data_IF_636104255719
#
_entry.id   IF_636104255719
#
_cell.length_a   1.000
_cell.length_b   1.000
_cell.length_c   1.000
_cell.angle_alpha   90.00
_cell.angle_beta   90.00
_cell.angle_gamma   90.00
#
_symmetry.space_group_name_H-M   'P 1'
#
loop_
_entity.id
_entity.type
_entity.pdbx_description
1 polymer ?
#
# COMPACT_ATOMS: atom_id res chain seq x y z
N UNK A 1 -10.57 23.76 5.00
CA UNK A 1 -10.89 23.53 3.74
C UNK A 1 -9.42 23.78 3.00
N UNK A 2 -9.03 23.01 2.22
CA UNK A 2 -8.18 22.80 1.84
C UNK A 2 -8.02 23.82 0.41
N UNK A 3 -8.25 24.73 -0.18
CA UNK A 3 -8.50 24.98 -1.77
C UNK A 3 -7.77 24.60 -2.87
N UNK A 4 -7.47 24.26 -3.77
CA UNK A 4 -6.44 23.52 -4.80
C UNK A 4 -6.54 25.09 -5.63
N UNK A 5 -5.62 25.43 -5.50
CA UNK A 5 -5.71 26.86 -6.69
C UNK A 5 -4.08 26.40 -7.68
N UNK A 6 -4.64 26.65 -9.50
CA UNK A 6 -4.08 26.52 -10.52
C UNK A 6 -2.60 27.80 -9.81
N UNK A 7 -1.26 26.94 -9.95
CA UNK A 7 -0.36 27.71 -9.52
C UNK A 7 0.58 27.84 -11.23
N UNK A 8 0.53 29.29 -11.40
CA UNK A 8 1.50 29.55 -13.20
C UNK A 8 2.98 30.41 -12.47
N UNK A 9 3.96 30.26 -13.36
CA UNK A 9 5.01 31.17 -13.85
C UNK A 9 4.84 32.67 -14.28
N UNK A 10 5.36 33.75 -13.82
CA UNK A 10 5.24 35.12 -14.58
C UNK A 10 6.60 35.16 -14.78
N UNK A 11 6.93 36.41 -15.29
CA UNK A 11 7.96 37.01 -16.17
C UNK A 11 8.12 38.11 -15.90
N UNK A 12 7.03 38.88 -15.38
CA UNK A 12 6.67 40.41 -15.21
C UNK A 12 7.33 41.27 -13.92
N UNK A 13 7.10 40.06 -13.16
CA UNK A 13 7.19 40.89 -11.62
C UNK A 13 8.36 39.90 -11.14
N UNK A 14 9.42 40.99 -10.10
CA UNK A 14 10.27 39.76 -9.22
C UNK A 14 10.05 39.82 -8.30
N UNK A 15 9.94 38.84 -6.91
CA UNK A 15 10.48 38.64 -5.68
C UNK A 15 8.62 37.95 -5.49
N UNK A 16 7.60 38.28 -6.34
CA UNK A 16 6.39 38.65 -5.56
C UNK A 16 5.24 37.35 -6.66
N UNK A 17 4.41 37.60 -5.64
CA UNK A 17 3.21 35.98 -5.65
C UNK A 17 2.03 36.86 -5.95
N UNK A 18 1.07 36.93 -6.86
CA UNK A 18 -0.04 37.08 -7.21
C UNK A 18 -1.26 36.35 -6.57
N UNK A 19 -2.10 37.17 -5.86
CA UNK A 19 -3.19 36.14 -5.50
C UNK A 19 -4.43 36.22 -5.32
N UNK A 20 -5.32 35.92 -5.79
CA UNK A 20 -6.84 36.02 -6.16
C UNK A 20 -7.13 36.66 -4.70
N UNK A 21 -8.24 37.76 -5.04
CA UNK A 21 -8.63 38.79 -3.85
C UNK A 21 -9.45 38.19 -2.68
N UNK A 22 -10.11 36.95 -3.51
CA UNK A 22 -10.86 36.13 -2.62
C UNK A 22 -9.86 35.45 -1.34
N UNK A 23 -8.60 35.27 -1.27
CA UNK A 23 -7.50 34.68 -0.14
C UNK A 23 -7.50 36.33 1.03
N UNK A 24 -7.65 37.20 0.70
CA UNK A 24 -7.52 38.95 1.54
C UNK A 24 -7.89 38.46 2.56
N UNK A 25 -9.56 38.73 2.76
CA UNK A 25 -9.96 38.10 4.06
C UNK A 25 -9.76 36.72 4.88
N UNK A 26 -9.40 35.68 4.21
CA UNK A 26 -8.61 34.31 4.79
C UNK A 26 -7.16 34.61 5.68
N UNK A 27 -6.81 35.27 5.48
CA UNK A 27 -5.24 35.74 5.73
C UNK A 27 -5.33 36.45 7.49
N UNK A 28 -5.08 35.48 8.39
CA UNK A 28 -5.14 35.94 9.46
C UNK A 28 -3.73 37.10 9.40
N UNK A 29 -2.43 36.93 9.09
CA UNK A 29 -1.35 37.46 9.08
C UNK A 29 -0.77 38.02 7.84
N UNK A 30 -0.13 39.04 7.43
CA UNK A 30 0.31 38.97 6.32
C UNK A 30 1.53 38.31 5.84
N UNK A 31 1.40 37.55 4.23
CA UNK A 31 2.46 36.60 4.14
C UNK A 31 3.63 37.40 3.50
N UNK A 32 4.71 36.70 4.16
CA UNK A 32 6.40 37.66 3.56
C UNK A 32 7.06 36.30 3.29
N UNK A 33 6.92 35.18 3.38
CA UNK A 33 7.69 34.07 2.57
C UNK A 33 6.27 33.18 1.94
N UNK A 34 7.19 32.43 0.57
CA UNK A 34 6.95 31.61 0.01
C UNK A 34 7.75 30.40 0.27
N UNK A 35 6.80 29.36 0.42
CA UNK A 35 7.38 27.91 0.68
C UNK A 35 7.19 26.80 -0.07
N UNK A 36 8.05 25.74 -0.50
CA UNK A 36 7.20 24.97 -1.42
C UNK A 36 8.52 23.66 -0.58
N UNK A 37 7.97 22.60 -0.03
CA UNK A 37 8.23 22.15 0.74
C UNK A 37 9.59 22.43 1.69
N UNK A 38 10.68 21.72 1.78
CA UNK A 38 11.92 22.48 2.68
C UNK A 38 12.64 23.81 2.25
N UNK A 39 12.34 24.06 1.19
CA UNK A 39 12.59 25.36 0.22
C UNK A 39 11.55 26.81 0.75
N UNK A 40 12.16 27.69 1.28
CA UNK A 40 11.02 28.90 1.14
C UNK A 40 12.27 30.16 1.16
N UNK A 41 11.51 31.05 0.62
CA UNK A 41 12.14 32.63 0.05
C UNK A 41 11.13 33.85 0.38
N UNK A 42 11.77 35.18 0.57
CA UNK A 42 11.12 35.67 1.29
C UNK A 42 9.93 36.60 -0.23
N UNK A 43 9.25 37.15 -0.05
CA UNK A 43 8.17 37.65 -1.14
C UNK A 43 7.10 38.81 -0.51
N UNK A 44 6.53 38.95 -1.62
CA UNK A 44 5.51 39.97 -1.50
C UNK A 44 4.56 39.60 -2.30
N UNK A 45 3.24 39.89 -1.52
CA UNK A 45 1.80 39.28 -2.28
C UNK A 45 0.74 40.33 -2.56
N UNK A 46 0.86 40.32 -3.80
CA UNK A 46 -0.20 41.40 -4.56
C UNK A 46 -1.59 40.60 -4.76
N UNK A 47 -2.60 41.59 -4.51
CA UNK A 47 -3.97 40.85 -4.43
C UNK A 47 -4.54 41.17 -5.97
N UNK A 48 -5.12 40.27 -6.42
CA UNK A 48 -5.96 40.50 -7.86
C UNK A 48 -7.00 40.63 -8.08
N UNK A 49 -7.83 41.55 -8.42
CA UNK A 49 -9.62 41.40 -8.66
C UNK A 49 -9.60 40.08 -9.89
N UNK A 50 -10.76 39.50 -9.72
CA UNK A 50 -10.75 38.75 -10.87
C UNK A 50 -10.22 37.44 -10.95
N UNK A 51 -8.86 37.35 -10.41
CA UNK A 51 -7.90 36.13 -10.46
C UNK A 51 -8.77 34.78 -10.13
N UNK A 52 -8.23 33.92 -10.82
CA UNK A 52 -8.44 32.36 -10.16
C UNK A 52 -6.95 31.65 -9.98
N UNK A 53 -6.15 31.93 -10.62
CA UNK A 53 -5.12 31.33 -10.51
C UNK A 53 -3.93 31.86 -9.56
N UNK A 54 -3.19 31.27 -8.99
CA UNK A 54 -2.09 31.97 -8.35
C UNK A 54 -0.62 31.80 -8.87
N UNK A 55 -0.13 33.55 -8.93
CA UNK A 55 1.17 33.72 -9.82
C UNK A 55 2.46 33.97 -9.53
N UNK A 56 3.05 33.26 -9.83
CA UNK A 56 4.56 33.16 -8.82
C UNK A 56 5.51 33.73 -9.89
N UNK A 57 6.34 34.86 -9.50
CA UNK A 57 7.71 35.53 -10.30
C UNK A 57 8.49 33.95 -10.49
N UNK A 58 9.19 34.57 -11.45
CA UNK A 58 10.13 33.60 -12.14
C UNK A 58 11.47 33.50 -11.32
N UNK A 59 11.89 34.19 -11.00
CA UNK A 59 13.00 34.04 -9.41
C UNK A 59 12.55 33.42 -8.39
N UNK A 60 11.18 33.54 -7.82
CA UNK A 60 10.36 32.23 -6.84
C UNK A 60 10.53 31.33 -7.20
N UNK A 61 9.83 30.76 -8.51
CA UNK A 61 9.76 29.96 -8.84
C UNK A 61 11.04 29.19 -8.91
N UNK A 62 12.09 29.68 -9.08
CA UNK A 62 13.34 29.35 -9.84
C UNK A 62 14.29 29.04 -8.25
N UNK A 63 14.07 29.68 -7.24
CA UNK A 63 14.58 29.82 -6.03
C UNK A 63 13.80 28.79 -5.23
N UNK A 64 12.69 28.50 -5.49
CA UNK A 64 11.93 26.84 -4.58
C UNK A 64 11.94 25.89 -5.54
N UNK A 65 12.68 25.70 -6.71
CA UNK A 65 12.73 25.01 -7.51
C UNK A 65 11.15 24.13 -8.11
N UNK A 66 10.33 24.90 -8.16
CA UNK A 66 9.01 24.15 -8.60
C UNK A 66 8.91 23.84 -9.90
N UNK A 67 8.70 22.58 -10.02
CA UNK A 67 8.84 21.65 -11.39
C UNK A 67 7.81 22.10 -12.59
N UNK A 68 6.85 22.36 -11.68
CA UNK A 68 6.03 22.75 -13.23
C UNK A 68 4.31 23.54 -12.71
N UNK A 69 4.31 24.32 -13.44
CA UNK A 69 2.62 24.21 -13.53
C UNK A 69 1.56 23.25 -13.03
N UNK A 70 0.85 23.18 -12.31
CA UNK A 70 -0.04 22.41 -12.09
C UNK A 70 -1.68 23.17 -10.45
N UNK A 71 -2.36 22.21 -10.57
CA UNK A 71 -3.46 22.59 -9.88
C UNK A 71 -2.58 22.10 -8.25
N UNK A 72 -2.61 22.73 -7.34
CA UNK A 72 -2.19 22.39 -5.70
C UNK A 72 -2.73 23.05 -5.18
N UNK A 73 -2.25 22.83 -3.36
CA UNK A 73 -2.93 22.93 -2.21
C UNK A 73 -2.22 23.99 -2.40
N UNK A 74 -2.59 24.91 -1.51
CA UNK A 74 -2.35 25.96 -0.54
C UNK A 74 -2.65 26.01 1.18
N UNK A 75 -1.08 26.09 2.01
CA UNK A 75 -0.82 26.01 3.49
C UNK A 75 -0.82 27.38 3.82
N UNK A 76 -1.46 28.37 4.84
CA UNK A 76 -1.14 29.27 5.30
C UNK A 76 -0.96 28.61 6.67
N UNK A 77 0.51 29.17 7.16
CA UNK A 77 1.15 29.37 8.62
C UNK A 77 1.73 30.31 8.90
N UNK A 78 0.96 31.09 9.54
CA UNK A 78 1.37 32.09 10.11
C UNK A 78 1.78 33.06 9.01
N UNK A 79 2.95 33.65 8.71
CA UNK A 79 3.20 34.49 7.50
C UNK A 79 4.10 33.92 6.27
N UNK A 80 3.60 31.97 6.25
CA UNK A 80 4.42 32.10 4.95
C UNK A 80 3.26 31.37 4.43
N UNK A 81 2.87 31.07 2.86
CA UNK A 81 2.41 30.57 2.05
C UNK A 81 2.96 29.30 1.59
N UNK A 82 2.68 28.38 1.76
CA UNK A 82 3.37 26.88 1.46
C UNK A 82 2.43 26.22 0.15
N UNK A 83 3.27 26.35 -0.79
CA UNK A 83 2.49 25.81 -2.38
C UNK A 83 3.22 24.36 -1.81
N UNK A 84 1.58 23.20 -2.65
CA UNK A 84 1.86 21.82 -2.70
C UNK A 84 1.02 20.64 -1.90
N UNK A 85 1.32 19.91 -1.56
CA UNK A 85 2.78 19.33 -1.35
C UNK A 85 3.55 18.48 -2.22
N UNK A 86 4.77 18.42 -2.11
CA UNK A 86 5.40 17.73 -3.12
C UNK A 86 5.66 15.90 -2.05
N UNK A 87 5.00 15.26 -3.10
CA UNK A 87 4.83 13.76 -2.69
C UNK A 87 6.25 12.97 -3.18
N UNK A 88 6.89 12.10 -2.42
CA UNK A 88 8.05 11.34 -2.77
C UNK A 88 7.53 10.08 -2.98
N UNK A 89 7.60 9.28 -3.93
CA UNK A 89 7.34 7.52 -4.34
C UNK A 89 8.63 7.30 -4.06
N UNK A 90 9.06 6.53 -2.78
CA UNK A 90 10.43 5.72 -2.57
C UNK A 90 10.27 4.48 -3.49
N UNK A 91 11.05 4.18 -4.19
CA UNK A 91 11.20 3.08 -4.51
C UNK A 91 13.12 2.47 -5.25
N UNK A 92 12.81 1.40 -6.38
CA UNK A 92 14.28 0.19 -6.43
C UNK A 92 13.79 0.23 -7.93
N UNK A 93 15.10 0.11 -8.66
CA UNK A 93 14.97 -1.11 -9.99
C UNK A 93 14.80 0.59 -11.31
N UNK A 94 15.72 1.43 -10.91
CA UNK A 94 15.30 2.68 -11.45
C UNK A 94 16.34 1.70 -12.81
N UNK A 95 16.53 2.50 -13.83
CA UNK A 95 17.14 1.88 -15.31
C UNK A 95 17.53 3.62 -15.97
N UNK A 96 18.61 4.06 -16.99
CA UNK A 96 19.23 4.86 -17.76
C UNK A 96 17.91 5.38 -19.31
N UNK A 97 16.79 4.37 -18.80
CA UNK A 97 15.62 4.80 -19.97
C UNK A 97 14.89 5.60 -19.61
N UNK A 98 15.01 6.96 -20.23
CA UNK A 98 14.03 7.95 -20.19
C UNK A 98 12.76 7.49 -20.49
N UNK A 99 12.32 6.70 -21.19
CA UNK A 99 10.60 6.03 -21.41
C UNK A 99 10.51 5.55 -20.69
N UNK A 100 11.28 4.06 -20.05
CA UNK A 100 11.06 3.63 -18.73
C UNK A 100 12.10 3.34 -17.42
N UNK A 101 11.96 4.85 -17.18
CA UNK A 101 13.19 5.25 -16.09
C UNK A 101 12.79 4.27 -14.75
N UNK A 102 11.93 3.39 -14.33
CA UNK A 102 11.88 1.89 -13.29
C UNK A 102 11.41 0.54 -13.92
N UNK A 103 12.13 0.50 -15.05
CA UNK A 103 11.75 -0.44 -15.75
C UNK A 103 10.67 -1.01 -16.47
N UNK A 104 9.88 -2.26 -16.26
CA UNK A 104 8.81 -2.67 -15.81
C UNK A 104 7.74 -2.06 -15.38
N UNK A 105 8.25 -1.39 -14.35
CA UNK A 105 7.06 -0.39 -12.95
C UNK A 105 6.83 0.51 -13.28
N UNK A 106 7.72 1.31 -14.54
CA UNK A 106 7.57 2.55 -15.05
C UNK A 106 5.99 2.72 -15.44
N UNK A 107 4.84 2.10 -15.73
CA UNK A 107 3.80 1.85 -16.28
C UNK A 107 2.61 1.82 -14.88
N UNK A 108 3.09 1.66 -13.80
CA UNK A 108 2.58 1.23 -12.59
C UNK A 108 2.75 2.26 -12.15
N UNK A 109 3.96 3.40 -12.06
CA UNK A 109 3.79 4.70 -11.46
C UNK A 109 3.09 5.57 -11.91
N UNK A 110 3.38 5.76 -13.00
CA UNK A 110 2.88 6.69 -14.37
C UNK A 110 1.65 6.54 -13.99
N UNK A 111 0.80 5.32 -13.43
CA UNK A 111 -0.62 5.51 -13.24
C UNK A 111 -1.17 6.33 -11.63
N UNK A 112 0.05 6.52 -11.06
CA UNK A 112 0.07 6.84 -9.98
C UNK A 112 0.25 8.86 -10.17
N UNK A 113 0.84 9.13 -10.43
CA UNK A 113 1.42 10.13 -10.92
C UNK A 113 0.66 10.97 -11.99
N UNK A 114 -0.12 9.98 -12.33
CA UNK A 114 -1.03 11.08 -13.48
C UNK A 114 -2.34 11.61 -12.49
N UNK A 115 -2.72 10.84 -11.74
CA UNK A 115 -3.21 11.92 -10.62
C UNK A 115 -2.70 12.97 -9.74
N UNK A 116 -2.17 13.53 -9.70
CA UNK A 116 -1.68 14.35 -9.23
C UNK A 116 -2.39 15.59 -9.70
N UNK A 117 -2.76 15.79 -10.32
CA UNK A 117 -3.48 17.00 -10.40
C UNK A 117 -4.79 17.00 -9.73
N UNK A 118 -5.51 15.68 -10.04
CA UNK A 118 -6.55 15.15 -8.82
C UNK A 118 -6.59 15.05 -7.23
N UNK A 119 -5.35 14.83 -7.26
CA UNK A 119 -5.05 15.03 -6.12
C UNK A 119 -4.99 16.45 -5.40
N UNK A 120 -3.96 17.32 -6.23
CA UNK A 120 -3.59 18.83 -5.77
C UNK A 120 -2.32 18.74 -5.09
N UNK A 121 -1.50 17.60 -5.65
CA UNK A 121 -0.11 17.63 -5.44
C UNK A 121 1.16 17.57 -5.97
N UNK A 122 2.24 17.54 -6.33
CA UNK A 122 3.56 17.05 -6.71
C UNK A 122 3.76 15.99 -6.39
N UNK A 123 3.64 15.34 -7.39
CA UNK A 123 4.12 13.76 -7.32
C UNK A 123 5.20 12.78 -7.80
N UNK A 124 6.25 12.39 -7.50
CA UNK A 124 7.57 12.14 -8.11
C UNK A 124 7.99 10.77 -7.38
N UNK A 125 8.30 10.31 -8.55
CA UNK A 125 8.98 8.72 -8.12
C UNK A 125 10.43 8.98 -8.01
N UNK A 126 11.45 8.46 -6.98
CA UNK A 126 13.10 8.40 -6.62
C UNK A 126 13.18 7.47 -6.20
N UNK A 127 14.51 6.82 -5.80
CA UNK A 127 14.98 6.03 -5.30
C UNK A 127 16.68 6.66 -4.64
N UNK A 128 17.16 6.29 -3.69
CA UNK A 128 18.30 6.09 -2.77
C UNK A 128 19.63 7.13 -3.53
N UNK A 129 19.53 6.46 -4.48
CA UNK A 129 20.75 7.13 -5.43
C UNK A 129 20.39 8.26 -5.98
N UNK A 130 19.13 8.98 -6.11
CA UNK A 130 18.77 10.60 -6.48
C UNK A 130 18.94 11.45 -5.70
N UNK A 131 19.05 10.92 -4.20
CA UNK A 131 19.50 12.10 -3.03
C UNK A 131 20.78 12.88 -2.98
N UNK A 132 20.76 14.50 -3.16
CA UNK A 132 21.55 15.04 -2.85
C UNK A 132 21.76 15.54 -1.78
N UNK A 133 22.04 14.86 -0.28
CA UNK A 133 22.15 15.01 0.62
C UNK A 133 22.75 16.67 0.99
N UNK A 134 23.87 16.78 0.64
CA UNK A 134 24.46 18.12 1.31
C UNK A 134 23.64 19.34 0.62
N UNK A 135 22.75 19.67 -0.65
CA UNK A 135 21.62 20.35 -1.48
C UNK A 135 20.56 20.11 -0.82
N UNK A 136 20.37 19.33 -0.02
CA UNK A 136 18.76 19.41 0.20
C UNK A 136 17.82 18.88 -0.72
N UNK A 137 18.20 17.99 -1.31
CA UNK A 137 17.48 18.12 -2.74
C UNK A 137 17.35 16.59 -3.05
N UNK A 138 16.48 16.23 -4.10
CA UNK A 138 16.36 14.74 -5.11
C UNK A 138 16.06 15.22 -6.30
N UNK A 139 16.68 14.61 -7.24
CA UNK A 139 16.69 13.71 -8.50
C UNK A 139 14.78 13.06 -8.80
N UNK A 140 13.70 13.41 -8.72
CA UNK A 140 12.77 13.15 -8.79
C UNK A 140 12.29 12.73 -10.09
N UNK A 141 11.80 11.97 -10.29
CA UNK A 141 10.71 11.69 -12.11
C UNK A 141 9.03 11.56 -11.69
N UNK A 142 8.99 12.67 -12.68
CA UNK A 142 7.31 13.35 -12.85
C UNK A 142 6.99 12.56 -14.24
N UNK A 143 6.38 12.67 -13.90
CA UNK A 143 4.84 11.59 -15.15
C UNK A 143 3.51 12.57 -15.96
N UNK A 144 4.21 12.91 -16.88
CA UNK A 144 2.85 14.40 -17.50
C UNK A 144 2.67 13.82 -18.71
N UNK A 145 1.63 14.64 -19.36
CA UNK A 145 1.11 14.68 -20.40
C UNK A 145 2.09 14.35 -21.86
N UNK A 146 3.66 14.82 -22.05
CA UNK A 146 4.56 14.54 -22.53
C UNK A 146 5.01 13.36 -22.61
N UNK A 147 5.54 12.80 -21.38
CA UNK A 147 5.44 11.49 -20.48
C UNK A 147 6.22 11.47 -19.21
N UNK A 148 7.76 10.78 -19.27
CA UNK A 148 8.46 10.68 -17.73
C UNK A 148 9.68 12.21 -18.29
N UNK A 149 9.47 13.02 -17.15
CA UNK A 149 10.74 13.76 -16.76
C UNK A 149 11.44 14.15 -15.83
N UNK A 150 13.09 14.23 -15.24
CA UNK A 150 13.52 13.93 -14.56
C UNK A 150 14.10 15.67 -13.93
N UNK A 151 13.56 15.87 -12.91
CA UNK A 151 13.63 17.34 -12.40
C UNK A 151 14.50 17.18 -10.73
N UNK A 152 15.64 17.96 -10.61
CA UNK A 152 15.99 18.13 -9.12
C UNK A 152 15.18 19.12 -8.50
N UNK A 153 14.34 18.60 -7.06
CA UNK A 153 13.72 19.27 -6.36
C UNK A 153 13.88 18.86 -4.99
N UNK A 154 13.11 19.90 -3.79
CA UNK A 154 13.81 19.81 -2.40
C UNK A 154 13.59 18.40 -2.02
N UNK A 155 13.70 18.14 -0.93
CA UNK A 155 12.99 16.99 -0.29
C UNK A 155 11.63 17.04 -0.24
N UNK A 156 10.75 15.64 -0.09
CA UNK A 156 9.51 15.77 -0.24
C UNK A 156 8.55 16.32 1.41
N UNK A 157 7.95 16.70 0.72
CA UNK A 157 6.74 16.99 2.28
C UNK A 157 6.74 15.55 2.78
N UNK A 158 6.25 14.43 2.08
CA UNK A 158 5.89 13.25 2.66
C UNK A 158 6.10 12.17 2.05
N UNK A 159 7.27 11.11 2.91
CA UNK A 159 7.38 10.11 1.63
C UNK A 159 6.17 8.56 1.46
N UNK A 160 5.95 8.24 0.23
CA UNK A 160 5.30 6.97 0.34
C UNK A 160 6.00 5.65 0.21
N UNK A 161 6.13 4.52 0.77
CA UNK A 161 7.18 3.45 0.41
C UNK A 161 6.76 2.40 -0.72
N UNK A 162 7.19 1.91 -1.52
CA UNK A 162 6.84 1.10 -2.61
C UNK A 162 8.21 0.65 -3.45
N UNK A 163 9.25 0.37 -2.39
CA UNK A 163 10.27 -0.49 -2.55
C UNK A 163 9.53 -1.70 -3.32
N UNK A 164 10.01 -2.34 -4.15
CA UNK A 164 9.51 -3.74 -4.74
C UNK A 164 9.40 -5.23 -4.03
N UNK A 165 9.90 -4.78 -3.24
CA UNK A 165 10.44 -6.77 -1.90
C UNK A 165 11.30 -6.50 -0.85
N UNK A 166 11.15 -7.33 -0.10
CA UNK A 166 11.31 -6.94 0.76
C UNK A 166 13.28 -7.74 1.21
N UNK A 167 13.83 -8.20 0.25
CA UNK A 167 15.14 -8.06 -0.31
C UNK A 167 15.38 -6.58 -0.48
N UNK A 168 14.94 -5.65 -1.42
CA UNK A 168 15.22 -4.45 -0.95
C UNK A 168 15.22 -4.02 -0.21
N UNK A 169 14.07 -3.55 0.69
CA UNK A 169 14.14 -3.30 1.91
C UNK A 169 14.98 -3.61 3.15
N UNK A 170 15.69 -4.42 2.74
CA UNK A 170 16.76 -4.79 4.06
C UNK A 170 17.89 -4.43 3.72
N UNK A 171 18.25 -3.93 2.54
CA UNK A 171 19.44 -3.74 2.06
C UNK A 171 20.08 -2.40 2.91
N UNK A 172 21.06 -1.83 3.57
CA UNK A 172 21.50 -0.97 4.60
C UNK A 172 21.49 0.40 4.12
N UNK A 173 21.38 0.44 2.31
CA UNK A 173 21.13 1.83 2.05
C UNK A 173 19.58 2.45 2.11
N UNK A 174 18.88 1.31 1.83
CA UNK A 174 17.89 1.97 1.71
C UNK A 174 16.99 1.89 3.23
N UNK A 175 17.89 0.81 4.28
CA UNK A 175 17.42 1.21 5.89
C UNK A 175 17.55 2.58 6.16
N UNK A 176 18.83 3.06 5.75
CA UNK A 176 19.94 4.04 6.12
C UNK A 176 19.06 5.48 6.09
N UNK A 177 18.94 5.52 4.46
CA UNK A 177 18.35 6.35 3.69
C UNK A 177 16.53 6.77 4.63
N UNK A 178 15.82 6.05 5.20
CA UNK A 178 14.58 5.85 5.61
C UNK A 178 14.65 6.73 6.94
N UNK A 179 15.84 5.79 7.46
CA UNK A 179 15.99 6.59 8.96
C UNK A 179 16.70 8.06 8.79
N UNK A 180 17.45 8.51 8.31
CA UNK A 180 17.65 10.03 7.78
C UNK A 180 16.48 10.44 7.65
N UNK A 181 15.75 10.48 6.39
CA UNK A 181 15.27 11.29 6.32
C UNK A 181 14.01 11.38 7.19
N UNK A 182 13.60 10.45 8.60
CA UNK A 182 12.70 10.32 9.63
C UNK A 182 13.53 10.90 10.09
N UNK A 183 14.50 10.52 11.00
CA UNK A 183 15.25 11.18 12.06
C UNK A 183 15.86 12.57 11.98
N UNK A 184 16.64 12.70 11.08
CA UNK A 184 17.48 14.13 10.46
C UNK A 184 16.43 14.98 9.91
N UNK A 185 15.65 15.31 9.13
CA UNK A 185 14.70 15.59 8.42
C UNK A 185 13.24 15.83 8.91
N UNK A 186 12.71 15.01 9.67
CA UNK A 186 11.50 14.77 10.12
C UNK A 186 10.82 14.40 8.94
N UNK A 187 10.69 14.00 8.12
CA UNK A 187 10.06 14.08 6.87
C UNK A 187 9.02 12.85 7.20
N UNK A 188 7.58 13.03 7.45
CA UNK A 188 6.77 12.00 7.38
C UNK A 188 6.52 10.75 6.33
N UNK A 189 6.94 9.15 6.90
CA UNK A 189 7.35 8.36 5.82
C UNK A 189 5.96 7.31 6.26
N UNK A 190 5.36 6.96 5.41
CA UNK A 190 4.07 5.61 5.63
C UNK A 190 4.02 4.58 4.40
N UNK A 191 3.56 3.46 5.37
CA UNK A 191 4.31 1.80 4.99
C UNK A 191 5.11 1.35 4.63
N UNK A 192 5.96 1.57 5.82
CA UNK A 192 7.13 1.78 6.02
C UNK A 192 8.02 0.42 5.66
N UNK A 193 7.43 -0.56 5.50
CA UNK A 193 8.02 -2.20 5.37
C UNK A 193 7.33 -2.95 5.02
N UNK A 194 7.41 -4.30 4.88
CA UNK A 194 6.18 -5.46 4.41
C UNK A 194 6.30 -5.76 5.79
N UNK A 195 5.01 -6.11 5.87
CA UNK A 195 4.58 -6.93 7.41
C UNK A 195 5.39 -8.78 7.28
N UNK A 196 5.73 -8.71 8.03
CA UNK A 196 6.35 -10.48 8.70
C UNK A 196 4.55 -11.21 9.14
N UNK A 197 4.44 -12.18 8.79
CA UNK A 197 3.18 -13.00 8.66
C UNK A 197 3.06 -13.51 9.97
N UNK A 198 4.20 -13.81 10.62
CA UNK A 198 4.03 -14.14 12.20
C UNK A 198 3.92 -12.83 13.24
N UNK A 199 4.55 -12.03 13.16
CA UNK A 199 4.90 -10.66 13.81
C UNK A 199 3.13 -10.00 13.80
N UNK A 200 2.12 -10.35 12.63
CA UNK A 200 0.91 -9.70 12.41
C UNK A 200 0.33 -11.08 13.27
N UNK A 201 0.05 -12.68 12.85
CA UNK A 201 -0.70 -12.97 13.63
C UNK A 201 -0.16 -12.88 15.00
N UNK A 202 0.66 -13.00 15.66
CA UNK A 202 0.96 -12.55 17.35
C UNK A 202 0.15 -11.38 17.77
N UNK A 203 0.28 -9.69 17.15
CA UNK A 203 0.05 -8.85 17.22
C UNK A 203 -1.34 -8.89 17.27
N UNK A 204 -2.43 -9.49 15.97
CA UNK A 204 -4.00 -9.50 16.27
C UNK A 204 -4.43 -10.74 17.01
N UNK A 205 -3.90 -11.72 17.50
CA UNK A 205 -4.29 -12.53 18.16
C UNK A 205 -4.03 -12.05 19.31
N UNK A 206 -3.81 -10.90 20.04
CA UNK A 206 -4.15 -10.16 21.31
C UNK A 206 -5.14 -9.05 21.27
N UNK A 207 -5.56 -9.01 20.42
CA UNK A 207 -6.88 -7.82 20.43
C UNK A 207 -7.99 -8.76 20.13
N UNK A 208 -9.18 -8.27 21.45
CA UNK A 208 -10.56 -8.97 20.63
C UNK A 208 -11.29 -8.61 19.76
N UNK A 209 -11.02 -7.48 18.85
CA UNK A 209 -11.59 -6.98 17.65
C UNK A 209 -11.17 -7.91 16.52
N UNK A 210 -9.78 -8.63 16.52
CA UNK A 210 -8.82 -9.32 15.44
C UNK A 210 -9.11 -10.60 15.57
N UNK A 211 -8.64 -10.95 16.80
CA UNK A 211 -8.41 -12.65 17.27
C UNK A 211 -9.21 -13.63 16.76
N UNK A 212 -10.95 -13.11 16.27
CA UNK A 212 -11.70 -13.97 16.03
C UNK A 212 -11.71 -14.03 14.52
N UNK A 213 -10.97 -13.42 13.92
CA UNK A 213 -10.72 -13.64 12.22
C UNK A 213 -9.66 -14.52 12.06
N UNK A 214 -8.38 -14.82 12.92
CA UNK A 214 -7.50 -15.83 12.85
C UNK A 214 -8.01 -17.03 12.78
N UNK A 215 -7.55 -17.99 11.34
CA UNK A 215 -7.12 -19.47 12.11
C UNK A 215 -6.36 -19.75 12.80
N UNK A 216 -6.65 -20.75 13.56
CA UNK A 216 -5.23 -21.24 14.56
C UNK A 216 -4.27 -21.19 14.12
N UNK A 217 -2.69 -20.77 14.11
CA UNK A 217 -1.99 -20.55 13.58
C UNK A 217 -0.29 -20.57 14.74
N UNK A 218 0.82 -21.66 14.20
CA UNK A 218 1.32 -21.54 14.88
C UNK A 218 2.86 -21.42 13.94
N UNK A 219 3.80 -21.07 14.94
CA UNK A 219 5.17 -21.13 14.37
C UNK A 219 6.31 -22.00 14.60
N UNK A 220 7.27 -22.39 13.79
CA UNK A 220 8.00 -23.37 14.10
C UNK A 220 7.29 -24.90 14.15
N UNK A 221 6.37 -25.35 13.70
CA UNK A 221 5.45 -26.42 14.02
C UNK A 221 6.51 -27.48 14.66
N UNK A 222 6.16 -28.35 15.56
CA UNK A 222 6.85 -29.79 15.77
C UNK A 222 5.91 -31.18 15.01
N UNK A 223 6.14 -32.02 14.22
CA UNK A 223 5.29 -32.88 13.76
C UNK A 223 4.44 -33.47 14.61
N UNK A 224 4.28 -33.98 16.17
CA UNK A 224 3.29 -33.66 16.80
C UNK A 224 2.19 -33.07 16.83
N UNK A 225 2.61 -31.69 16.61
CA UNK A 225 1.66 -30.40 16.90
C UNK A 225 0.82 -30.49 15.37
N UNK A 226 1.27 -30.65 14.17
CA UNK A 226 0.83 -30.79 13.02
C UNK A 226 -0.33 -32.45 12.98
N UNK A 227 0.05 -33.28 13.54
CA UNK A 227 -0.25 -34.40 14.02
C UNK A 227 -2.20 -33.95 14.53
N UNK A 228 -1.43 -33.61 15.90
CA UNK A 228 -2.81 -33.04 16.38
C UNK A 228 -3.83 -32.13 16.18
N UNK A 229 -2.89 -31.06 15.33
CA UNK A 229 -4.15 -30.44 14.51
C UNK A 229 -4.93 -30.78 13.35
N UNK A 230 -4.44 -31.96 12.90
CA UNK A 230 -4.89 -32.86 11.47
C UNK A 230 -5.89 -33.76 12.44
N UNK A 231 -5.99 -34.02 13.78
CA UNK A 231 -6.91 -34.57 14.47
C UNK A 231 -7.89 -34.16 14.49
N UNK A 232 -7.84 -31.99 15.25
CA UNK A 232 -8.84 -31.55 15.32
C UNK A 232 -9.69 -31.02 13.66
N UNK A 233 -8.58 -30.62 13.28
CA UNK A 233 -9.06 -30.11 12.05
C UNK A 233 -9.25 -30.68 10.26
N UNK A 234 -9.98 -30.97 9.87
CA UNK A 234 -9.82 -31.77 8.52
C UNK A 234 -8.38 -31.59 7.46
N UNK A 235 -8.08 -30.44 7.23
CA UNK A 235 -6.37 -30.51 6.69
C UNK A 235 -6.17 -29.10 7.48
N UNK A 236 -4.51 -29.00 7.42
CA UNK A 236 -4.20 -27.75 7.39
C UNK A 236 -3.13 -27.25 6.64
N UNK A 237 -2.45 -26.08 6.55
CA UNK A 237 -1.57 -26.05 5.89
C UNK A 237 -0.20 -25.56 6.46
N UNK A 238 0.92 -25.98 5.53
CA UNK A 238 2.14 -25.51 6.04
C UNK A 238 2.49 -24.34 5.00
N UNK A 239 3.05 -23.37 5.30
CA UNK A 239 3.39 -22.12 4.90
C UNK A 239 4.63 -21.74 4.74
N UNK A 240 5.83 -21.32 3.92
CA UNK A 240 6.94 -20.29 4.95
C UNK A 240 6.12 -19.13 5.44
N UNK A 241 7.09 -18.57 6.32
CA UNK A 241 7.23 -17.84 7.35
C UNK A 241 7.21 -16.75 6.51
N UNK A 242 8.33 -16.46 5.98
CA UNK A 242 8.67 -15.85 4.96
C UNK A 242 8.20 -15.75 3.78
N UNK A 243 7.60 -16.30 2.77
CA UNK A 243 7.24 -16.18 1.73
C UNK A 243 6.06 -15.50 0.97
N UNK A 244 5.99 -14.89 -0.30
CA UNK A 244 5.16 -14.42 -1.33
C UNK A 244 4.27 -14.87 -2.20
N UNK A 245 3.26 -15.15 -2.87
CA UNK A 245 2.40 -15.87 -4.23
C UNK A 245 2.44 -16.72 -3.87
N UNK A 246 1.78 -17.35 -2.78
CA UNK A 246 1.40 -18.32 -3.03
C UNK A 246 2.78 -19.64 -3.35
N UNK A 247 3.74 -19.35 -2.83
CA UNK A 247 5.05 -20.55 -3.37
C UNK A 247 5.29 -21.55 -2.07
N UNK A 248 5.69 -22.46 -1.84
CA UNK A 248 6.10 -23.36 -0.71
C UNK A 248 4.89 -23.55 -0.05
N UNK A 249 3.02 -23.34 -0.11
CA UNK A 249 2.33 -23.75 0.26
C UNK A 249 2.03 -25.49 0.26
N UNK A 250 2.00 -25.79 1.37
CA UNK A 250 1.50 -27.41 1.41
C UNK A 250 0.31 -27.71 2.07
N UNK A 251 -0.99 -28.32 1.11
CA UNK A 251 -2.08 -28.39 2.19
C UNK A 251 -2.09 -30.41 2.64
N UNK A 252 -2.38 -29.79 3.93
CA UNK A 252 -2.01 -31.57 3.99
C UNK A 252 -3.66 -32.29 4.46
N UNK A 253 -4.09 -32.95 4.59
CA UNK A 253 -5.57 -33.82 4.64
C UNK A 253 -4.95 -35.14 5.05
N UNK A 254 -6.09 -35.17 6.55
CA UNK A 254 -5.77 -36.46 6.94
C UNK A 254 -7.09 -37.22 6.07
N UNK A 255 -6.82 -38.90 5.14
CA UNK A 255 -7.35 -39.49 4.51
C UNK A 255 -8.43 -39.52 6.07
N UNK A 256 -9.66 -40.20 5.22
CA UNK A 256 -11.22 -40.43 6.03
C UNK A 256 -11.36 -42.10 5.83
N UNK A 257 -11.02 -42.93 4.96
CA UNK A 257 -10.72 -43.96 4.17
C UNK A 257 -9.70 -44.64 4.44
N UNK A 258 -8.74 -44.85 4.31
CA UNK A 258 -7.27 -45.41 4.77
C UNK A 258 -6.64 -44.67 5.74
N UNK A 259 -5.37 -45.37 6.44
CA UNK A 259 -4.77 -45.15 7.07
C UNK A 259 -3.65 -44.19 6.30
N UNK A 260 -3.10 -42.19 6.63
CA UNK A 260 -2.41 -42.01 5.82
C UNK A 260 -2.94 -40.72 5.79
N UNK A 261 -1.98 -39.66 4.89
CA UNK A 261 -2.00 -38.52 4.91
C UNK A 261 -2.22 -37.95 3.31
N UNK A 262 -2.75 -37.03 2.43
CA UNK A 262 -2.70 -36.52 1.61
C UNK A 262 -1.89 -35.34 1.21
N UNK A 263 -1.15 -35.07 0.60
CA UNK A 263 -0.28 -33.67 0.71
C UNK A 263 -0.56 -32.83 -0.78
N UNK A 264 -1.32 -31.95 -1.09
CA UNK A 264 -1.74 -31.07 -2.36
C UNK A 264 -0.41 -29.56 -2.52
N UNK A 265 -0.21 -29.70 -3.19
CA UNK A 265 1.47 -28.97 -3.24
C UNK A 265 1.86 -28.11 -4.81
N UNK A 266 2.49 -27.10 -5.15
CA UNK A 266 2.42 -26.90 -6.21
C UNK A 266 3.97 -27.34 -6.57
N UNK A 267 4.11 -27.89 -8.20
CA UNK A 267 5.37 -28.46 -8.74
C UNK A 267 5.34 -27.24 -10.06
N UNK A 268 6.41 -26.69 -9.67
CA UNK A 268 6.40 -25.52 -10.61
C UNK A 268 4.90 -24.88 -10.67
N UNK A 269 4.17 -25.00 -11.95
CA UNK A 269 3.16 -24.48 -12.02
C UNK A 269 1.92 -25.63 -12.40
N UNK A 270 2.15 -26.96 -12.16
CA UNK A 270 1.48 -27.67 -11.84
C UNK A 270 0.99 -27.77 -10.65
N UNK A 271 -0.47 -27.84 -10.14
CA UNK A 271 -0.85 -28.69 -8.90
C UNK A 271 -0.71 -30.31 -8.79
N UNK A 272 0.12 -30.57 -7.70
CA UNK A 272 0.34 -31.87 -7.42
C UNK A 272 -0.47 -32.61 -5.87
N UNK A 273 -1.24 -33.59 -6.29
CA UNK A 273 -1.46 -34.33 -5.03
C UNK A 273 -0.92 -35.83 -4.91
N UNK A 274 -0.24 -35.72 -3.54
CA UNK A 274 0.55 -37.15 -3.12
C UNK A 274 0.07 -37.50 -1.66
N UNK A 275 0.24 -39.23 -1.85
CA UNK A 275 -0.13 -39.72 -0.49
C UNK A 275 1.21 -40.28 0.01
N UNK A 276 1.10 -40.06 1.11
CA UNK A 276 2.45 -40.56 2.44
C UNK A 276 1.22 -41.45 3.31
N UNK A 277 1.99 -42.81 3.92
CA UNK A 277 2.12 -43.15 4.89
C UNK A 277 1.73 -42.99 6.64
N UNK A 278 3.07 -41.40 6.72
CA UNK A 278 2.85 -40.78 7.92
C UNK A 278 3.28 -39.68 7.67
N UNK A 279 3.11 -38.95 8.43
CA UNK A 279 3.56 -37.33 8.62
C UNK A 279 5.54 -36.79 8.33
N UNK A 280 6.32 -37.50 9.29
CA UNK A 280 7.57 -38.31 8.91
C UNK A 280 8.01 -38.64 7.34
N UNK A 281 7.47 -39.28 6.50
CA UNK A 281 7.20 -39.31 5.52
C UNK A 281 7.53 -38.29 4.74
N UNK A 282 5.62 -37.57 4.93
CA UNK A 282 5.60 -35.98 4.55
C UNK A 282 6.79 -35.23 4.39
N UNK A 283 7.12 -34.96 5.48
CA UNK A 283 7.82 -33.77 5.99
C UNK A 283 9.57 -34.11 4.95
N UNK A 284 9.87 -35.13 5.35
CA UNK A 284 11.03 -35.71 4.58
C UNK A 284 11.05 -35.97 3.36
N UNK A 285 10.08 -36.03 2.27
CA UNK A 285 9.97 -36.03 1.29
C UNK A 285 9.50 -34.72 0.47
N UNK A 286 9.04 -34.17 0.73
CA UNK A 286 8.21 -32.47 0.16
C UNK A 286 8.96 -31.20 0.96
N UNK A 287 9.59 -31.67 2.13
CA UNK A 287 10.01 -30.24 2.48
C UNK A 287 11.76 -30.06 2.45
N UNK A 288 12.49 -29.22 1.57
CA UNK A 288 13.75 -29.09 2.14
C UNK A 288 14.18 -29.33 2.98
N UNK A 289 14.92 -30.05 3.08
CA UNK A 289 15.85 -30.38 4.41
C UNK A 289 14.74 -30.29 5.63
N UNK A 290 14.17 -30.97 5.41
CA UNK A 290 12.74 -31.03 6.56
C UNK A 290 12.86 -29.30 7.53
N UNK A 291 12.81 -28.52 7.22
CA UNK A 291 13.12 -27.38 8.25
C UNK A 291 11.76 -27.10 8.61
N UNK A 292 10.92 -27.36 9.86
CA UNK A 292 10.02 -26.72 10.39
C UNK A 292 10.04 -25.78 10.69
N UNK A 293 11.09 -25.33 11.47
CA UNK A 293 11.38 -24.03 12.06
C UNK A 293 11.01 -22.67 11.04
N UNK A 294 10.90 -22.70 9.73
CA UNK A 294 10.61 -21.74 8.79
C UNK A 294 9.49 -22.09 8.15
N UNK A 295 8.59 -22.57 9.02
CA UNK A 295 7.23 -23.12 8.31
C UNK A 295 6.08 -22.51 9.11
N UNK A 296 5.13 -22.02 8.62
CA UNK A 296 4.34 -21.66 9.74
C UNK A 296 3.09 -22.84 9.66
N UNK A 297 2.33 -23.99 10.44
CA UNK A 297 1.09 -24.46 10.35
C UNK A 297 -0.23 -23.44 10.56
N UNK A 298 -0.99 -24.01 9.88
CA UNK A 298 -2.05 -23.16 9.88
C UNK A 298 -3.60 -24.26 9.73
N UNK A 299 -4.58 -23.53 10.62
CA UNK A 299 -5.92 -25.02 10.27
C UNK A 299 -6.43 -24.22 9.27
N UNK A 300 -7.02 -25.61 8.64
CA UNK A 300 -7.82 -25.34 7.15
C UNK A 300 -9.27 -24.85 7.17
N UNK A 301 -9.24 -24.31 6.48
CA UNK A 301 -10.67 -23.29 6.44
C UNK A 301 -11.41 -23.88 5.51
N UNK A 302 -12.47 -24.65 5.70
CA UNK A 302 -13.68 -24.94 4.84
C UNK A 302 -14.52 -24.14 4.06
N UNK A 303 -13.82 -22.89 2.81
CA UNK A 303 -14.38 -22.21 2.42
C UNK A 303 -15.40 -22.14 1.80
N UNK A 304 -15.87 -21.41 1.29
CA UNK A 304 -17.34 -21.47 0.40
C UNK A 304 -16.69 -21.44 -0.95
N UNK A 305 -17.50 -22.33 -2.07
CA UNK A 305 -17.26 -22.96 -2.96
C UNK A 305 -17.75 -21.57 -4.28
N UNK A 306 -17.28 -21.46 -5.32
CA UNK A 306 -18.03 -21.39 -7.08
C UNK A 306 -17.89 -22.26 -7.82
N UNK A 307 -18.48 -23.26 -8.22
CA UNK A 307 -18.65 -24.24 -9.46
C UNK A 307 -17.52 -25.23 -8.62
N UNK A 308 -17.88 -25.81 -7.25
CA UNK A 308 -16.40 -26.31 -6.69
C UNK A 308 -15.10 -26.38 -6.69
N UNK A 309 -14.94 -24.68 -6.69
CA UNK A 309 -14.01 -24.22 -6.34
C UNK A 309 -13.65 -22.90 -5.74
N UNK A 310 -12.43 -23.19 -4.54
CA UNK A 310 -12.73 -22.53 -3.53
C UNK A 310 -12.44 -20.92 -3.79
N UNK A 311 -13.36 -20.26 -2.46
CA UNK A 311 -13.15 -18.34 -3.06
C UNK A 311 -12.61 -18.12 -1.96
N UNK A 312 -11.65 -17.35 -2.09
CA UNK A 312 -11.06 -15.99 -1.03
C UNK A 312 -11.57 -14.81 -1.34
N UNK A 313 -11.65 -13.53 -0.84
CA UNK A 313 -11.49 -12.35 -1.29
C UNK A 313 -10.40 -11.39 -1.24
N UNK A 314 -9.97 -10.65 -2.55
CA UNK A 314 -8.86 -9.45 -1.89
C UNK A 314 -9.51 -8.22 -1.63
N UNK A 315 -9.22 -7.73 -0.11
CA UNK A 315 -9.76 -6.34 0.08
C UNK A 315 -8.67 -6.03 0.15
N UNK A 316 -9.21 -4.46 -0.32
CA UNK A 316 -7.54 -3.08 0.06
C UNK A 316 -8.64 -2.53 1.05
N UNK A 317 -7.73 -1.85 1.50
CA UNK A 317 -8.19 -0.47 2.83
C UNK A 317 -7.25 0.55 2.54
N UNK A 318 -7.64 1.98 2.69
CA UNK A 318 -6.93 2.51 2.28
C UNK A 318 -7.14 3.82 3.46
N UNK A 319 -6.36 4.58 4.07
CA UNK A 319 -6.63 5.85 4.44
C UNK A 319 -7.04 7.29 3.54
N UNK A 320 -7.80 7.71 3.79
CA UNK A 320 -8.19 8.48 3.14
C UNK A 320 -7.63 10.22 3.44
N UNK A 321 -8.32 11.34 2.65
CA UNK A 321 -8.22 12.76 2.92
C UNK A 321 -7.87 13.17 4.63
N UNK A 322 -8.93 12.39 5.02
CA UNK A 322 -8.92 12.99 6.51
C UNK A 322 -8.31 11.42 7.45
N UNK A 323 -7.42 11.00 6.90
CA UNK A 323 -7.00 9.98 7.63
C UNK A 323 -7.70 9.02 8.44
N UNK A 324 -9.11 8.61 7.98
CA UNK A 324 -9.71 7.38 8.37
C UNK A 324 -9.72 6.18 7.45
N UNK A 325 -9.46 4.96 7.93
CA UNK A 325 -9.86 4.13 6.84
C UNK A 325 -10.76 3.70 6.39
N UNK A 326 -11.02 3.48 4.91
CA UNK A 326 -11.97 2.61 4.20
C UNK A 326 -11.49 1.81 3.11
N UNK A 327 -12.61 1.01 3.05
CA UNK A 327 -12.59 -0.09 2.04
C UNK A 327 -12.46 0.44 0.75
N UNK A 328 -10.89 0.48 -0.12
CA UNK A 328 -11.48 1.18 -1.70
C UNK A 328 -11.87 0.10 -2.38
N UNK A 329 -11.59 -1.66 -2.27
CA UNK A 329 -11.95 -2.46 -3.47
C UNK A 329 -12.04 -3.77 -2.59
N UNK A 330 -13.20 -4.63 -3.00
CA UNK A 330 -12.94 -5.74 -2.71
C UNK A 330 -13.74 -6.92 -4.26
N UNK A 331 -12.42 -7.81 -4.17
CA UNK A 331 -12.83 -8.76 -5.00
C UNK A 331 -13.00 -9.80 -4.86
N UNK A 332 -13.38 -11.10 -5.38
CA UNK A 332 -13.52 -12.87 -5.45
C UNK A 332 -12.57 -13.00 -6.38
N UNK A 333 -11.41 -13.87 -5.25
CA UNK A 333 -10.58 -14.63 -5.78
C UNK A 333 -11.11 -16.33 -5.96
N UNK A 334 -11.04 -16.88 -7.35
CA UNK A 334 -11.56 -18.32 -7.30
C UNK A 334 -10.23 -19.13 -8.02
N UNK A 335 -10.02 -19.91 -7.07
CA UNK A 335 -9.37 -20.98 -7.29
C UNK A 335 -9.10 -21.63 -8.76
N UNK A 336 -8.01 -22.06 -9.08
CA UNK A 336 -7.59 -23.12 -10.14
C UNK A 336 -8.06 -24.24 -9.90
N UNK A 337 -8.60 -25.27 -10.95
CA UNK A 337 -8.97 -26.37 -10.52
C UNK A 337 -8.01 -27.38 -10.20
N UNK A 338 -8.46 -28.36 -8.76
CA UNK A 338 -7.44 -28.35 -7.55
C UNK A 338 -6.04 -27.55 -7.39
N UNK A 339 -6.25 -26.33 -7.40
CA UNK A 339 -5.43 -25.42 -6.55
C UNK A 339 -5.14 -25.94 -5.14
N UNK A 340 -4.03 -25.65 -4.87
CA UNK A 340 -3.68 -25.38 -3.30
C UNK A 340 -4.78 -24.05 -2.98
N UNK A 341 -4.09 -22.93 -3.69
CA UNK A 341 -4.13 -21.33 -3.86
C UNK A 341 -5.46 -20.59 -4.38
N UNK A 342 -6.02 -19.42 -4.39
CA UNK A 342 -6.62 -18.43 -5.35
C UNK A 342 -5.68 -18.16 -6.02
N UNK A 343 -4.13 -17.81 -6.19
CA UNK A 343 -3.20 -16.97 -6.72
C UNK A 343 -3.36 -17.21 -8.48
N UNK A 344 -3.42 -16.27 -9.04
CA UNK A 344 -3.92 -16.45 -10.69
C UNK A 344 -2.30 -17.07 -11.34
N UNK A 345 -0.95 -16.63 -10.80
CA UNK A 345 0.31 -17.80 -11.42
C UNK A 345 -0.71 -19.36 -11.85
N UNK A 346 -1.74 -19.72 -10.74
CA UNK A 346 -1.55 -21.48 -10.70
C UNK A 346 -2.92 -21.76 -11.01
N UNK A 347 -3.44 -21.02 -12.24
CA UNK A 347 -5.27 -20.60 -12.63
C UNK A 347 -6.14 -20.35 -12.03
N UNK A 348 -5.88 -19.29 -10.86
CA UNK A 348 -6.92 -18.45 -10.13
C UNK A 348 -7.45 -17.21 -10.93
N UNK A 349 -8.80 -17.38 -11.00
CA UNK A 349 -9.18 -16.21 -11.39
C UNK A 349 -9.91 -15.28 -10.61
N UNK A 350 -10.43 -13.64 -11.17
CA UNK A 350 -10.90 -12.83 -10.39
C UNK A 350 -11.74 -12.55 -11.03
N UNK A 351 -13.18 -12.33 -9.93
CA UNK A 351 -14.11 -12.02 -10.19
C UNK A 351 -14.98 -10.97 -9.12
N UNK A 352 -15.98 -10.61 -10.10
CA UNK A 352 -16.69 -9.79 -8.80
C UNK A 352 -17.44 -10.18 -7.93
N UNK A 353 -18.02 -9.70 -6.39
CA UNK A 353 -18.48 -10.50 -5.65
C UNK A 353 -19.68 -10.99 -6.09
N UNK A 354 -20.61 -10.13 -6.77
CA UNK A 354 -21.89 -10.39 -7.64
C UNK A 354 -22.03 -11.85 -8.64
N UNK A 355 -20.65 -11.61 -9.29
CA UNK A 355 -20.46 -12.80 -10.04
C UNK A 355 -20.48 -14.33 -9.16
N UNK A 356 -20.04 -14.35 -7.64
CA UNK A 356 -19.41 -15.26 -7.15
C UNK A 356 -21.12 -15.72 -6.23
N UNK A 357 -21.97 -14.57 -6.15
CA UNK A 357 -23.08 -14.85 -4.73
C UNK A 357 -24.01 -14.22 -5.86
N UNK A 358 -24.74 -13.76 -6.41
CA UNK A 358 -25.44 -13.41 -7.04
C UNK A 358 -25.79 -11.55 -6.91
N UNK A 359 -27.03 -11.33 -7.25
CA UNK A 359 -27.24 -9.77 -6.72
C UNK A 359 -28.32 -9.79 -5.50
N UNK A 360 -28.20 -8.70 -4.52
CA UNK A 360 -29.10 -9.19 -3.39
C UNK A 360 -28.53 -9.45 -1.71
N UNK A 361 -29.28 -10.12 -1.04
CA UNK A 361 -29.02 -10.03 0.36
C UNK A 361 -27.58 -10.70 0.77
N UNK A 362 -27.60 -11.70 -0.17
CA UNK A 362 -26.06 -12.46 -0.53
C UNK A 362 -24.78 -12.28 -0.38
N UNK A 363 -25.03 -11.30 -1.33
CA UNK A 363 -23.81 -10.35 -1.69
C UNK A 363 -23.67 -8.96 -0.82
N UNK A 364 -24.90 -8.80 -0.26
CA UNK A 364 -24.82 -7.10 0.69
C UNK A 364 -24.26 -7.85 1.92
N UNK A 365 -24.45 -9.19 2.57
CA UNK A 365 -24.01 -9.26 3.79
C UNK A 365 -22.92 -9.92 3.71
N UNK A 366 -22.09 -11.13 2.72
CA UNK A 366 -20.73 -11.12 2.54
C UNK A 366 -19.78 -9.87 2.51
N UNK A 367 -19.94 -8.83 1.01
CA UNK A 367 -19.62 -7.79 0.81
C UNK A 367 -19.40 -6.80 2.42
N UNK A 368 -20.48 -6.72 3.35
CA UNK A 368 -20.89 -6.01 4.70
C UNK A 368 -19.90 -6.75 5.74
N UNK A 369 -19.61 -7.81 6.25
CA UNK A 369 -18.71 -9.05 6.69
C UNK A 369 -17.05 -8.65 6.60
N UNK A 370 -16.79 -8.69 4.80
CA UNK A 370 -15.40 -8.53 4.82
C UNK A 370 -15.15 -6.91 5.22
N UNK A 371 -16.14 -6.40 4.37
CA UNK A 371 -15.48 -4.43 5.38
C UNK A 371 -15.44 -4.43 6.16
N UNK A 372 -16.01 -5.18 7.42
CA UNK A 372 -15.99 -4.45 8.52
C UNK A 372 -15.02 -5.60 9.52
N UNK A 373 -14.71 -6.88 8.80
CA UNK A 373 -13.61 -7.75 9.05
C UNK A 373 -11.84 -6.73 8.83
N UNK A 374 -11.73 -6.22 7.88
CA UNK A 374 -11.19 -5.92 6.90
C UNK A 374 -10.57 -4.25 7.86
N UNK A 375 -11.62 -3.45 8.47
CA UNK A 375 -11.77 -2.07 8.71
C UNK A 375 -10.87 -2.26 10.44
N UNK A 376 -11.38 -3.20 11.27
CA UNK A 376 -11.41 -3.62 12.43
C UNK A 376 -9.72 -4.25 12.29
N UNK A 377 -9.63 -4.74 11.53
CA UNK A 377 -7.83 -5.27 11.30
C UNK A 377 -7.34 -4.22 10.92
N UNK A 378 -7.45 -3.24 9.86
CA UNK A 378 -6.87 -2.01 10.31
C UNK A 378 -6.22 -1.10 10.87
N UNK A 379 -7.50 -1.20 12.00
CA UNK A 379 -7.35 -0.36 12.88
C UNK A 379 -6.67 -0.84 13.68
N UNK A 380 -6.50 -2.25 14.53
CA UNK A 380 -5.68 -2.94 15.02
C UNK A 380 -4.13 -3.05 14.71
N UNK A 381 -4.06 -2.97 13.49
CA UNK A 381 -2.69 -3.40 12.93
C UNK A 381 -2.03 -1.55 13.19
N UNK A 382 -2.75 -0.78 12.57
CA UNK A 382 -2.05 0.66 13.08
C UNK A 382 -2.16 1.20 14.20
N UNK A 383 -2.65 0.88 15.31
CA UNK A 383 -2.66 0.98 16.70
C UNK A 383 -1.22 0.23 17.22
N UNK A 384 -0.75 -0.89 17.02
CA UNK A 384 -0.14 -1.99 17.50
C UNK A 384 1.00 -1.49 16.51
N UNK A 385 1.34 -1.28 15.25
CA UNK A 385 2.69 -1.77 14.35
C UNK A 385 3.43 0.17 14.80
N UNK A 386 4.51 -0.41 14.74
CA UNK A 386 5.23 1.33 14.24
C UNK A 386 5.16 1.57 13.08
N UNK A 387 5.15 2.72 13.32
CA UNK A 387 5.13 3.47 11.54
C UNK A 387 4.04 4.14 11.38
N UNK A 388 3.58 4.85 10.18
CA UNK A 388 2.39 5.21 9.98
C UNK A 388 2.25 4.65 8.61
N UNK A 389 0.88 3.77 8.50
CA UNK A 389 0.37 2.72 7.95
C UNK A 389 -1.19 3.57 7.00
N UNK A 390 -0.52 3.81 5.57
CA UNK A 390 -2.01 3.85 5.11
C UNK A 390 -2.71 3.23 3.87
N UNK A 391 -2.03 1.75 3.82
CA UNK A 391 -2.71 0.82 2.86
C UNK A 391 -2.32 -0.15 3.06
N UNK A 392 -3.30 -1.36 2.95
CA UNK A 392 -3.07 -2.93 3.72
C UNK A 392 -4.15 -3.64 2.76
N UNK A 393 -3.55 -4.76 1.89
CA UNK A 393 -4.09 -5.61 0.93
C UNK A 393 -4.52 -6.75 2.19
N UNK A 394 -5.81 -7.32 2.42
CA UNK A 394 -6.30 -8.95 3.27
C UNK A 394 -6.12 -9.35 1.99
N UNK A 395 -6.07 -10.52 2.33
CA UNK A 395 -6.71 -12.27 1.78
C UNK A 395 -7.97 -12.71 2.88
N UNK A 396 -8.88 -12.75 2.56
CA UNK A 396 -9.82 -13.25 3.18
C UNK A 396 -10.45 -14.30 3.33
N UNK A 397 -10.94 -15.26 4.01
CA UNK A 397 -12.22 -15.89 3.31
C UNK A 397 -13.18 -16.07 4.03
N UNK A 398 -14.50 -16.30 3.69
CA UNK A 398 -16.07 -16.83 4.30
C UNK A 398 -16.09 -18.53 4.51
N UNK A 399 -16.58 -19.02 5.16
CA UNK A 399 -16.73 -20.53 5.32
C UNK A 399 -18.23 -20.83 5.48
N UNK A 400 -18.33 -21.92 5.34
CA UNK A 400 -20.13 -22.09 5.40
C UNK A 400 -20.77 -21.95 6.15
N UNK A 401 -20.18 -21.14 7.33
CA UNK A 401 -21.22 -20.56 8.33
C UNK A 401 -21.12 -19.00 8.29
N UNK A 402 -20.71 -18.62 6.80
CA UNK A 402 -20.37 -16.96 7.19
C UNK A 402 -19.47 -16.30 7.87
N UNK A 403 -17.95 -17.29 8.57
CA UNK A 403 -17.23 -16.79 9.20
C UNK A 403 -16.40 -16.17 8.31
N UNK A 404 -15.77 -14.98 8.87
CA UNK A 404 -14.98 -14.02 8.39
C UNK A 404 -13.57 -14.92 8.63
N UNK A 405 -12.31 -15.04 7.76
CA UNK A 405 -11.25 -15.59 8.30
C UNK A 405 -9.95 -14.39 7.53
N UNK A 406 -8.86 -14.67 8.27
CA UNK A 406 -7.57 -13.44 7.77
C UNK A 406 -6.69 -14.60 7.52
N UNK A 407 -6.56 -14.96 6.26
CA UNK A 407 -5.16 -15.63 5.94
C UNK A 407 -4.13 -14.74 5.71
N UNK A 408 -3.73 -13.84 4.97
CA UNK A 408 -2.80 -12.57 5.27
C UNK A 408 -3.02 -11.28 5.12
N UNK A 409 -1.79 -10.55 5.77
CA UNK A 409 -2.27 -8.70 5.51
C UNK A 409 -0.87 -8.57 4.71
N UNK A 410 -1.17 -7.79 4.03
CA UNK A 410 -0.17 -7.10 2.72
C UNK A 410 0.20 -5.56 2.84
N UNK A 411 1.09 -4.78 3.45
CA UNK A 411 1.69 -3.41 3.62
C UNK A 411 1.50 -2.57 2.03
N UNK A 412 2.00 -3.73 1.17
CA UNK A 412 2.33 -2.85 0.03
C UNK A 412 1.64 -4.11 -1.45
N UNK A 413 0.15 -3.85 -1.68
CA UNK A 413 -0.55 -4.98 -2.01
C UNK A 413 0.01 -4.86 -3.43
N UNK A 414 -0.26 -6.42 -3.77
CA UNK A 414 0.13 -6.71 -5.48
C UNK A 414 -1.63 -6.37 -5.94
N UNK A 415 -1.65 -5.59 -7.72
CA UNK A 415 -2.54 -5.31 -7.96
C UNK A 415 -2.79 -6.37 -9.06
N UNK A 416 -2.92 -7.57 -9.12
CA UNK A 416 -3.08 -8.12 -10.09
C UNK A 416 -4.72 -8.39 -10.46
N UNK A 417 -5.41 -7.89 -9.19
CA UNK A 417 -7.27 -7.93 -8.71
C UNK A 417 -7.66 -7.16 -9.89
N UNK A 418 -6.53 -5.87 -10.09
CA UNK A 418 -7.40 -5.00 -11.32
C UNK A 418 -7.10 -5.25 -12.78
N UNK A 419 -6.68 -6.28 -13.12
CA UNK A 419 -7.03 -6.95 -14.29
C UNK A 419 -8.59 -7.33 -14.77
N UNK A 420 -9.15 -7.41 -13.95
CA UNK A 420 -10.97 -7.57 -13.94
C UNK A 420 -11.40 -6.02 -14.82
N UNK A 421 -11.98 -5.74 -16.34
CA UNK A 421 -12.32 -5.15 -16.68
C UNK A 421 -13.11 -3.90 -15.27
N UNK A 422 -14.56 -4.76 -14.79
CA UNK A 422 -15.13 -3.81 -14.25
C UNK A 422 -14.54 -3.46 -12.68
N UNK A 423 -13.11 -3.70 -12.42
CA UNK A 423 -12.37 -2.69 -11.39
C UNK A 423 -11.47 -1.92 -11.72
N UNK A 424 -11.66 -1.29 -12.87
CA UNK A 424 -10.85 -0.22 -13.32
C UNK A 424 -11.22 1.00 -12.50
N UNK A 425 -12.67 1.99 -12.18
CA UNK A 425 -12.84 2.85 -11.58
C UNK A 425 -12.27 2.17 -10.19
N UNK A 426 -12.22 1.51 -9.39
CA UNK A 426 -11.40 0.73 -8.27
C UNK A 426 -9.99 0.64 -8.30
N UNK A 427 -9.39 0.60 -9.45
CA UNK A 427 -8.20 0.73 -9.33
C UNK A 427 -7.67 2.39 -9.32
N UNK A 428 -8.27 2.93 -10.11
CA UNK A 428 -8.16 4.52 -9.82
C UNK A 428 -8.05 5.17 -8.00
N UNK A 429 -9.75 4.52 -7.88
CA UNK A 429 -9.15 4.98 -6.49
C UNK A 429 -8.62 4.67 -5.47
N UNK A 430 -7.91 3.24 -5.84
CA UNK A 430 -7.11 2.50 -4.95
C UNK A 430 -5.70 3.18 -4.87
N UNK A 431 -5.27 3.70 -5.90
CA UNK A 431 -4.13 4.49 -6.32
C UNK A 431 -4.30 6.42 -5.62
N UNK A 432 -5.37 6.50 -5.64
CA UNK A 432 -6.00 8.05 -5.25
C UNK A 432 -5.51 8.48 -3.73
N UNK A 433 -6.33 7.19 -3.20
CA UNK A 433 -6.15 7.39 -1.62
C UNK A 433 -4.73 7.19 -0.79
N UNK A 434 -4.01 6.62 -1.27
CA UNK A 434 -2.95 6.89 -0.78
C UNK A 434 -2.30 8.30 -0.86
N UNK A 435 -2.27 8.63 -2.29
CA UNK A 435 -1.86 9.92 -2.62
C UNK A 435 -2.87 11.09 -1.61
N UNK A 436 -3.98 11.14 -1.46
CA UNK A 436 -4.64 12.11 -0.68
C UNK A 436 -4.49 11.64 0.89
N UNK A 437 -4.66 10.64 1.24
CA UNK A 437 -3.35 10.15 2.73
C UNK A 437 -2.30 11.16 2.81
N UNK A 438 -1.51 11.20 1.41
CA UNK A 438 0.08 11.65 1.58
C UNK A 438 -0.44 13.32 1.72
N UNK A 439 -1.54 13.60 0.92
CA UNK A 439 -1.51 15.47 0.96
C UNK A 439 -2.45 15.67 3.02
N UNK A 440 -2.64 14.63 3.59
CA UNK A 440 -2.85 14.84 4.61
C UNK A 440 -2.06 14.74 5.73
N UNK A 441 -1.12 13.99 5.56
CA UNK A 441 -0.01 13.94 6.07
C UNK A 441 1.09 14.97 6.31
N UNK A 442 1.68 15.27 4.80
CA UNK A 442 1.88 16.47 4.38
C UNK A 442 1.32 17.80 5.64
N UNK A 443 0.07 18.33 5.06
CA UNK A 443 -0.59 18.92 6.02
C UNK A 443 -0.09 19.27 7.47
N UNK A 444 -0.48 17.99 8.32
CA UNK A 444 -0.55 18.29 9.53
C UNK A 444 1.17 18.24 9.94
N UNK A 445 1.75 18.06 8.86
CA UNK A 445 3.27 18.55 9.27
C UNK A 445 3.68 19.72 9.23
N UNK A 446 2.98 20.30 8.01
CA UNK A 446 3.19 21.88 8.19
C UNK A 446 2.40 22.75 8.78
N UNK A 447 1.49 22.25 9.30
CA UNK A 447 0.20 23.03 10.09
C UNK A 447 0.36 22.78 11.55
N UNK A 448 0.81 21.62 12.22
CA UNK A 448 0.91 20.70 13.73
C UNK A 448 2.07 20.60 13.44
N UNK A 449 3.05 20.26 13.63
CA UNK A 449 4.20 19.63 13.37
C UNK A 449 4.57 18.97 14.69
N UNK A 450 3.85 19.30 15.73
CA UNK A 450 4.06 19.20 17.04
C UNK A 450 2.91 17.28 17.61
N UNK A 451 1.73 17.55 16.73
CA UNK A 451 1.10 16.42 16.51
C UNK A 451 1.77 15.40 16.12
N UNK A 452 2.74 15.20 14.89
CA UNK A 452 3.23 14.03 14.26
C UNK A 452 4.20 13.76 14.95
N UNK A 453 4.81 14.72 15.99
CA UNK A 453 6.38 13.70 16.42
C UNK A 453 6.15 13.65 17.52
N UNK A 454 5.09 14.07 18.06
CA UNK A 454 4.37 13.66 19.83
C UNK A 454 4.00 11.82 19.92
#
# INVERSE_FOLDING_TARGET
MTDKQKIRKINSLTGTVLLPESFRERLEEKVTWLAFSTRRTPCQVIFKPDANTVEVSEDLWDALALPHEMDCHLFFQGTTLHLGPLIGIFTAGFTDQLLRPIGERSRFFAKYLSLSDEVGAFCCVFGCHHIHWDEGTIDGYFYRKEGWEKRTVPFPDVIYDRLPNRRTEQLSQFRQTKQRMQEDYLIPWFNPGFFDKWNIHELLQTDYRARHYLPQTHNAPSQELIESMLQTYRHVYLKPARGSLGLGIHQIIKSKEKEGYYCRFHDGEASRLRRFDSIESLIRQQLPQGRLEQLLVQQGIDLLQWQNRAVDFRVHTNKNEEGKWVVSTVAAKVAGSGSVTTHIKYGGEVKMVDEVFGMGPAKEGATAKLKQASLAISAVIEEKMEGTIGEIGFDLGIDHEGQVWLFEANAKPGRHIFTHPKLRVADQQSRKLPLAFAVFLARNAILEPAAIYA
#
